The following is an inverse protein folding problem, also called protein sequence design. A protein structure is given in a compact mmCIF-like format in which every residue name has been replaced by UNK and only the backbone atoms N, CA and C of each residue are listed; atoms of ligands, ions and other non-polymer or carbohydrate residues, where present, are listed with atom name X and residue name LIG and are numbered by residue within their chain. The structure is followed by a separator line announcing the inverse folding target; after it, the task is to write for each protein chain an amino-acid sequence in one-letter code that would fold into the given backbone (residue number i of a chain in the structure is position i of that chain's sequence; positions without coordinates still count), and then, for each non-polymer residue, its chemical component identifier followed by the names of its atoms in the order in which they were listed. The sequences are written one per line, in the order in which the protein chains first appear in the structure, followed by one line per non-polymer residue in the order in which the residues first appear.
data_IF_480351233304
#
_entry.id   IF_480351233304
#
_cell.length_a   1.000
_cell.length_b   1.000
_cell.length_c   1.000
_cell.angle_alpha   90.00
_cell.angle_beta   90.00
_cell.angle_gamma   90.00
#
_symmetry.space_group_name_H-M   'P 1'
#
loop_
_entity.id
_entity.type
_entity.pdbx_description
1 polymer ?
#
# COMPACT_ATOMS: atom_id res chain seq x y z
N UNK A 1 12.91 25.34 -0.31
CA UNK A 1 12.72 23.72 -0.31
C UNK A 1 12.32 24.01 -1.63
N UNK A 2 13.27 23.35 -2.48
CA UNK A 2 13.57 23.24 -3.87
C UNK A 2 12.92 21.83 -4.20
N UNK A 3 11.48 22.09 -5.09
CA UNK A 3 10.42 21.16 -5.19
C UNK A 3 10.91 19.92 -6.34
N UNK A 4 11.13 18.54 -6.37
CA UNK A 4 12.01 17.34 -6.74
C UNK A 4 11.90 17.56 -8.62
N UNK A 5 10.44 18.40 -9.41
CA UNK A 5 10.15 18.38 -10.41
C UNK A 5 11.89 19.86 -10.69
N UNK A 6 11.78 20.68 -9.61
CA UNK A 6 12.80 21.72 -10.43
C UNK A 6 14.22 21.21 -10.81
N UNK A 7 14.99 20.31 -9.42
CA UNK A 7 15.80 19.19 -9.52
C UNK A 7 15.81 18.64 -11.03
N UNK A 8 14.57 17.86 -11.39
CA UNK A 8 14.95 16.96 -12.44
C UNK A 8 15.09 17.95 -13.82
N UNK A 9 13.97 18.97 -13.80
CA UNK A 9 14.33 20.28 -15.15
C UNK A 9 16.11 20.61 -14.80
N UNK A 10 16.45 21.03 -14.07
CA UNK A 10 17.60 21.89 -13.90
C UNK A 10 18.82 20.85 -14.02
N UNK A 11 18.96 19.40 -13.81
CA UNK A 11 19.73 18.54 -14.55
C UNK A 11 19.75 18.42 -16.96
N UNK A 12 18.37 18.48 -16.02
CA UNK A 12 18.21 18.29 -18.03
C UNK A 12 18.57 19.80 -19.07
N UNK A 13 18.46 20.79 -18.46
CA UNK A 13 18.92 21.66 -18.66
C UNK A 13 20.23 22.13 -18.48
N UNK A 14 20.71 21.68 -17.88
CA UNK A 14 22.50 21.66 -17.70
C UNK A 14 23.16 21.04 -18.84
N UNK A 15 22.62 19.79 -20.07
CA UNK A 15 23.03 18.74 -20.80
C UNK A 15 22.66 19.78 -22.21
N UNK A 16 21.99 20.38 -21.87
CA UNK A 16 21.47 21.51 -23.44
C UNK A 16 22.54 22.46 -23.71
N UNK A 17 23.62 22.87 -22.97
CA UNK A 17 24.48 23.97 -23.90
C UNK A 17 26.02 23.32 -23.97
N UNK A 18 26.23 22.75 -24.81
CA UNK A 18 27.51 21.93 -25.71
C UNK A 18 27.04 22.03 -27.00
N UNK A 19 27.09 22.69 -28.19
CA UNK A 19 26.86 23.07 -29.41
C UNK A 19 28.37 21.90 -30.32
N UNK A 20 27.92 21.78 -31.45
CA UNK A 20 28.18 21.02 -32.38
C UNK A 20 28.83 19.70 -32.66
N UNK A 21 28.50 19.64 -33.87
CA UNK A 21 28.97 18.28 -34.70
C UNK A 21 30.17 17.52 -34.54
N UNK A 22 30.18 16.20 -34.69
CA UNK A 22 30.81 15.25 -35.84
C UNK A 22 30.07 13.84 -35.35
N UNK A 23 30.44 12.97 -36.25
CA UNK A 23 29.70 11.83 -36.25
C UNK A 23 30.99 10.67 -36.46
N UNK A 24 30.58 9.80 -34.99
CA UNK A 24 31.23 8.48 -34.87
C UNK A 24 31.35 7.92 -33.79
N UNK A 25 30.55 6.77 -33.57
CA UNK A 25 30.55 5.65 -32.55
C UNK A 25 31.14 5.72 -31.23
N UNK A 26 30.68 5.10 -30.40
CA UNK A 26 30.49 4.76 -29.02
C UNK A 26 31.32 5.80 -27.74
N UNK A 27 30.12 5.27 -27.21
CA UNK A 27 30.40 6.13 -25.30
C UNK A 27 28.45 6.19 -24.88
N UNK A 28 28.40 4.72 -25.08
CA UNK A 28 27.15 4.60 -23.68
C UNK A 28 28.12 4.04 -23.50
N UNK A 29 28.42 4.41 -21.64
CA UNK A 29 29.35 4.22 -20.36
C UNK A 29 29.72 5.23 -19.49
N UNK A 30 29.26 6.15 -19.13
CA UNK A 30 29.48 7.25 -18.31
C UNK A 30 28.52 8.26 -17.58
N UNK A 31 27.54 7.88 -17.44
CA UNK A 31 26.11 9.00 -17.01
C UNK A 31 24.91 7.80 -16.35
N UNK A 32 24.77 6.77 -16.85
CA UNK A 32 23.67 5.61 -16.32
C UNK A 32 23.72 5.44 -14.39
N UNK A 33 23.46 7.07 -14.03
CA UNK A 33 23.94 7.16 -12.21
C UNK A 33 22.61 6.71 -11.72
N UNK A 34 22.49 5.25 -11.40
CA UNK A 34 21.13 4.80 -10.87
C UNK A 34 20.42 5.45 -9.53
N UNK A 35 20.29 6.38 -9.55
CA UNK A 35 19.54 7.63 -8.08
C UNK A 35 18.39 6.96 -7.82
N UNK A 36 18.94 6.12 -6.60
CA UNK A 36 17.85 5.41 -6.01
C UNK A 36 17.45 7.03 -4.91
N UNK A 37 15.69 7.35 -4.99
CA UNK A 37 15.29 8.12 -4.34
C UNK A 37 15.33 8.24 -2.78
N UNK A 38 15.79 9.12 -2.24
CA UNK A 38 15.95 9.20 -0.82
C UNK A 38 15.11 10.15 -0.32
N UNK A 39 14.52 10.11 0.85
CA UNK A 39 13.55 11.50 1.63
C UNK A 39 14.30 11.08 3.18
N UNK A 40 13.46 12.43 3.91
CA UNK A 40 13.39 12.26 5.37
C UNK A 40 12.39 12.00 5.61
N UNK A 41 11.06 12.47 4.90
CA UNK A 41 10.01 12.38 4.64
C UNK A 41 9.43 10.68 4.76
N UNK A 42 8.61 10.03 5.39
CA UNK A 42 7.70 8.83 4.27
C UNK A 42 7.11 9.29 3.55
N UNK A 43 7.28 8.51 2.59
CA UNK A 43 6.30 9.14 1.16
C UNK A 43 5.26 8.59 1.29
N UNK A 44 3.81 9.03 0.29
CA UNK A 44 2.82 8.50 0.34
C UNK A 44 2.52 7.10 -0.74
N UNK A 45 1.93 5.97 -0.57
CA UNK A 45 2.01 4.62 -1.53
C UNK A 45 1.04 4.67 -2.86
N UNK A 46 0.06 6.07 -2.66
CA UNK A 46 -1.06 5.92 -3.04
C UNK A 46 -0.71 7.23 -4.73
N UNK A 47 -1.51 7.17 -5.99
CA UNK A 47 -1.10 7.37 -6.97
C UNK A 47 0.50 7.94 -7.03
N UNK A 48 1.30 6.95 -6.54
CA UNK A 48 3.11 7.58 -6.55
C UNK A 48 3.42 6.30 -7.79
N UNK A 49 4.15 6.48 -8.71
CA UNK A 49 4.39 6.12 -10.29
C UNK A 49 6.00 5.66 -9.97
N UNK A 50 6.06 6.60 -9.04
CA UNK A 50 8.01 6.53 -8.82
C UNK A 50 8.29 5.59 -7.91
N UNK A 51 7.13 5.72 -7.25
CA UNK A 51 7.68 4.42 -5.62
C UNK A 51 8.18 2.87 -5.95
N UNK A 52 7.52 2.06 -6.84
CA UNK A 52 7.54 0.90 -7.06
C UNK A 52 8.98 0.88 -8.50
N UNK A 53 9.36 1.58 -9.37
CA UNK A 53 10.10 1.66 -9.91
C UNK A 53 11.15 2.06 -9.55
N UNK A 54 11.55 3.12 -8.18
CA UNK A 54 12.80 3.48 -7.13
C UNK A 54 13.32 2.18 -6.50
N UNK A 55 11.67 1.64 -5.98
CA UNK A 55 12.07 0.31 -5.07
C UNK A 55 12.87 -0.90 -5.73
N UNK A 56 12.92 -1.05 -7.10
CA UNK A 56 12.89 -1.99 -7.70
C UNK A 56 13.56 -1.99 -8.73
N UNK A 57 14.76 -1.51 -9.03
CA UNK A 57 15.44 -0.59 -10.27
C UNK A 57 15.89 -2.24 -11.43
N UNK A 58 16.04 -3.25 -10.76
CA UNK A 58 16.53 -4.23 -11.15
C UNK A 58 15.03 -5.11 -11.98
N UNK A 59 13.83 -4.97 -11.25
CA UNK A 59 12.89 -4.94 -12.11
C UNK A 59 12.57 -4.18 -13.14
N UNK A 60 12.48 -3.00 -12.99
CA UNK A 60 12.26 -2.20 -13.78
C UNK A 60 13.42 -1.16 -14.43
N UNK A 61 14.54 -1.90 -15.60
CA UNK A 61 15.51 -1.27 -15.26
C UNK A 61 15.75 0.16 -16.46
N UNK A 62 14.26 0.15 -17.02
CA UNK A 62 14.40 1.08 -17.90
C UNK A 62 13.22 2.40 -17.23
N UNK A 63 12.93 2.31 -15.70
CA UNK A 63 11.81 3.08 -15.27
C UNK A 63 10.88 3.56 -15.63
N UNK A 64 10.04 2.73 -16.53
CA UNK A 64 9.13 2.76 -17.05
C UNK A 64 8.02 1.28 -16.86
N UNK A 65 6.79 1.68 -16.66
CA UNK A 65 5.59 0.37 -16.54
C UNK A 65 5.19 0.88 -15.22
N UNK A 66 5.54 2.22 -14.35
CA UNK A 66 4.96 2.70 -13.30
C UNK A 66 3.52 1.92 -13.15
N UNK A 67 2.85 1.55 -11.90
CA UNK A 67 1.83 1.39 -11.12
C UNK A 67 1.36 3.23 -11.34
N UNK A 68 0.07 2.58 -11.43
CA UNK A 68 -0.78 3.74 -11.67
C UNK A 68 -0.72 5.27 -12.07
N UNK A 69 0.25 5.04 -13.26
CA UNK A 69 0.93 6.01 -14.09
C UNK A 69 -0.74 6.74 -14.92
N UNK A 70 -0.71 7.65 -14.52
CA UNK A 70 -1.87 8.90 -14.99
C UNK A 70 -1.88 9.08 -16.41
N UNK A 71 -0.83 8.95 -17.19
CA UNK A 71 -0.15 9.22 -18.49
C UNK A 71 -0.72 8.25 -19.46
N UNK A 72 -1.10 6.59 -18.93
CA UNK A 72 -1.43 6.11 -19.86
C UNK A 72 -2.82 6.02 -20.36
N UNK A 73 -3.48 5.82 -21.20
CA UNK A 73 -4.47 5.73 -21.91
C UNK A 73 -5.68 5.11 -21.40
N UNK A 74 -5.50 3.55 -20.95
CA UNK A 74 -6.39 2.92 -20.22
C UNK A 74 -5.57 2.91 -18.80
N UNK A 75 -6.67 2.80 -17.93
CA UNK A 75 -6.49 3.13 -16.47
C UNK A 75 -6.47 1.50 -16.11
N UNK A 76 -5.42 1.46 -15.40
CA UNK A 76 -4.94 -0.26 -15.03
C UNK A 76 -5.43 0.00 -13.69
N UNK A 77 -6.29 -1.28 -12.60
CA UNK A 77 -5.70 -1.37 -11.52
C UNK A 77 -5.12 -1.75 -10.90
N UNK A 78 -4.71 -1.31 -9.87
CA UNK A 78 -3.30 -1.84 -8.97
C UNK A 78 -3.47 -3.06 -8.66
N UNK A 79 -4.23 -4.11 -8.95
CA UNK A 79 -4.43 -5.16 -8.41
C UNK A 79 -3.81 -5.89 -10.10
N UNK A 80 -4.63 -5.69 -11.14
CA UNK A 80 -4.12 -6.08 -12.22
C UNK A 80 -3.20 -5.74 -13.18
N UNK A 81 -2.69 -4.66 -12.34
CA UNK A 81 -1.26 -4.56 -12.78
C UNK A 81 -0.17 -5.46 -12.30
N UNK A 82 -0.58 -6.32 -10.86
CA UNK A 82 0.46 -6.96 -10.18
C UNK A 82 0.14 -7.91 -10.77
N UNK A 83 -1.19 -8.38 -11.03
CA UNK A 83 -1.46 -9.98 -12.16
C UNK A 83 -0.63 -9.96 -13.37
N UNK A 84 -0.56 -8.88 -14.35
CA UNK A 84 0.18 -9.10 -15.48
C UNK A 84 1.72 -8.87 -14.96
N UNK A 85 2.21 -8.55 -13.90
CA UNK A 85 3.69 -8.84 -14.14
C UNK A 85 3.67 -10.20 -12.97
N UNK A 86 3.07 -10.74 -12.55
CA UNK A 86 3.10 -12.08 -11.92
C UNK A 86 3.35 -12.98 -13.28
N UNK A 87 2.44 -12.78 -14.20
CA UNK A 87 1.84 -13.65 -15.68
C UNK A 87 3.18 -13.17 -16.55
N UNK A 88 4.32 -12.47 -16.07
CA UNK A 88 5.24 -11.99 -17.39
C UNK A 88 5.91 -13.33 -17.78
N UNK A 89 6.30 -13.37 -18.72
CA UNK A 89 7.20 -14.76 -19.57
C UNK A 89 8.62 -15.00 -18.45
N UNK A 90 8.97 -14.46 -18.03
CA UNK A 90 10.42 -14.62 -17.76
C UNK A 90 10.29 -14.92 -16.01
N UNK A 91 9.33 -14.56 -15.75
CA UNK A 91 8.58 -14.90 -13.90
C UNK A 91 9.69 -14.00 -13.25
N UNK A 92 10.31 -12.93 -13.44
CA UNK A 92 11.57 -12.06 -13.17
C UNK A 92 10.73 -11.29 -11.91
N UNK A 93 9.27 -10.88 -11.75
CA UNK A 93 8.15 -10.60 -10.69
C UNK A 93 7.84 -11.59 -10.02
N UNK A 94 7.85 -12.82 -10.27
CA UNK A 94 7.42 -13.96 -9.55
C UNK A 94 8.42 -14.64 -8.38
N UNK A 95 9.85 -14.69 -9.18
CA UNK A 95 10.57 -15.07 -8.23
C UNK A 95 11.63 -14.03 -7.32
N UNK A 96 10.92 -12.51 -7.60
CA UNK A 96 12.07 -11.49 -7.09
C UNK A 96 11.71 -12.13 -5.21
N UNK A 97 12.33 -11.93 -4.44
CA UNK A 97 12.77 -12.36 -3.14
C UNK A 97 11.63 -11.51 -2.53
N UNK A 98 11.51 -10.38 -2.54
CA UNK A 98 11.18 -9.04 -1.63
C UNK A 98 10.07 -8.69 -2.30
N UNK A 99 9.74 -8.84 -3.84
CA UNK A 99 8.83 -8.44 -4.49
C UNK A 99 7.16 -8.52 -4.49
N UNK A 100 6.93 -9.93 -4.65
CA UNK A 100 5.79 -10.40 -3.87
C UNK A 100 5.49 -9.78 -2.53
N UNK A 101 6.40 -10.07 -1.55
CA UNK A 101 5.82 -9.86 0.11
C UNK A 101 5.31 -8.04 0.16
N UNK A 102 6.43 -7.12 -0.80
CA UNK A 102 6.27 -5.64 -0.75
C UNK A 102 4.55 -5.35 -1.54
N UNK A 103 4.58 -6.18 -2.38
CA UNK A 103 2.90 -6.09 -3.03
C UNK A 103 2.00 -6.28 -2.79
N UNK A 104 1.90 -7.46 -1.96
CA UNK A 104 1.15 -8.02 -1.23
C UNK A 104 0.48 -7.76 -0.45
N UNK A 105 1.47 -7.04 0.72
CA UNK A 105 1.16 -5.61 2.05
C UNK A 105 0.60 -4.58 1.55
N UNK A 106 0.92 -3.88 -0.04
CA UNK A 106 0.46 -3.10 -0.55
C UNK A 106 -0.97 -3.25 -0.43
N UNK A 107 -1.50 -4.38 -0.91
CA UNK A 107 -2.39 -4.66 -1.18
C UNK A 107 -3.61 -4.78 -0.15
N UNK A 108 -2.97 -5.80 1.14
CA UNK A 108 -3.69 -5.61 2.25
C UNK A 108 -3.96 -4.21 2.56
N UNK A 109 -2.64 -3.50 2.56
CA UNK A 109 -3.19 -2.24 3.54
C UNK A 109 -4.42 -1.47 2.66
N UNK A 110 -3.88 -2.00 1.32
CA UNK A 110 -5.10 -0.66 0.72
C UNK A 110 -6.37 -1.12 1.15
N UNK A 111 -6.84 -2.42 0.81
CA UNK A 111 -8.52 -3.18 1.17
C UNK A 111 -8.71 -2.56 2.52
N UNK A 112 -7.72 -3.08 3.88
CA UNK A 112 -7.98 -2.54 4.98
C UNK A 112 -8.42 -1.21 5.08
N UNK A 113 -7.05 -0.02 4.77
CA UNK A 113 -7.93 1.44 4.80
C UNK A 113 -8.97 1.47 3.88
N UNK A 114 -9.45 0.74 2.71
CA UNK A 114 -11.27 1.16 1.97
C UNK A 114 -11.81 0.75 3.42
N UNK A 115 -11.57 -0.13 3.77
CA UNK A 115 -13.05 -0.98 4.60
C UNK A 115 -13.04 -0.13 5.61
N UNK A 116 -12.06 -0.24 6.12
CA UNK A 116 -11.86 1.02 7.49
C UNK A 116 -12.82 2.39 6.71
N UNK A 117 -12.16 3.28 5.89
CA UNK A 117 -12.44 4.49 5.36
C UNK A 117 -14.38 4.23 5.00
N UNK A 118 -14.88 2.93 4.27
CA UNK A 118 -16.70 2.52 4.44
C UNK A 118 -16.98 2.60 5.66
N UNK A 119 -16.44 1.53 6.77
CA UNK A 119 -17.00 1.83 7.82
C UNK A 119 -17.28 3.12 8.55
N UNK A 120 -16.52 3.76 8.90
CA UNK A 120 -15.90 5.19 9.18
C UNK A 120 -16.84 5.87 8.95
N UNK A 121 -17.30 6.03 7.56
CA UNK A 121 -18.21 6.96 6.66
C UNK A 121 -19.38 6.63 6.63
N UNK A 122 -19.56 5.50 7.96
CA UNK A 122 -21.48 5.03 7.89
C UNK A 122 -22.26 6.41 9.26
N UNK A 123 -23.30 6.48 9.16
CA UNK A 123 -23.97 7.38 9.72
C UNK A 123 -24.48 6.58 10.95
N UNK A 124 -24.42 5.68 11.27
CA UNK A 124 -24.45 4.89 12.58
C UNK A 124 -22.70 4.50 13.38
N UNK A 125 -21.63 5.42 12.63
CA UNK A 125 -20.47 4.76 13.09
C UNK A 125 -20.44 5.39 14.28
N UNK A 126 -20.23 7.02 14.48
CA UNK A 126 -20.45 8.08 15.93
C UNK A 126 -21.30 6.88 17.24
N UNK A 127 -22.55 7.29 17.10
CA UNK A 127 -22.93 6.02 18.24
C UNK A 127 -22.59 5.00 18.20
N UNK A 128 -21.85 4.17 17.40
CA UNK A 128 -21.02 2.54 17.69
C UNK A 128 -19.96 2.97 18.57
N UNK A 129 -19.36 3.95 18.09
CA UNK A 129 -18.04 4.78 18.55
C UNK A 129 -18.32 4.71 20.11
N UNK A 130 -19.26 5.51 20.42
CA UNK A 130 -19.43 6.26 21.55
C UNK A 130 -19.88 5.37 22.54
N UNK A 131 -20.74 4.13 21.92
CA UNK A 131 -20.96 2.91 22.78
C UNK A 131 -19.60 2.02 23.02
N UNK A 132 -18.35 2.24 22.23
CA UNK A 132 -17.46 1.40 22.04
C UNK A 132 -16.69 2.22 23.36
N UNK A 133 -16.36 3.55 23.21
CA UNK A 133 -15.53 4.56 24.28
C UNK A 133 -16.11 4.41 25.53
N UNK A 134 -17.54 3.77 25.70
CA UNK A 134 -18.02 3.70 27.35
C UNK A 134 -17.87 2.73 28.09
N UNK A 135 -17.25 1.71 27.37
CA UNK A 135 -17.34 0.18 28.02
C UNK A 135 -16.26 0.77 28.79
N UNK A 136 -16.34 0.06 29.93
CA UNK A 136 -15.07 -0.52 31.19
C UNK A 136 -14.22 -1.84 30.52
N UNK A 137 -13.04 -1.58 30.93
CA UNK A 137 -12.07 -2.76 30.80
C UNK A 137 -12.00 -3.97 31.77
N UNK A 138 -13.10 -3.43 32.87
CA UNK A 138 -13.40 -4.46 33.68
C UNK A 138 -14.83 -5.28 33.10
N UNK A 139 -15.38 -4.77 32.66
CA UNK A 139 -16.75 -5.47 31.84
C UNK A 139 -16.37 -6.59 30.74
N UNK A 140 -15.35 -5.93 29.99
CA UNK A 140 -14.14 -6.56 29.03
C UNK A 140 -14.02 -8.51 29.56
N UNK A 141 -12.84 -7.87 30.79
CA UNK A 141 -12.22 -9.03 31.21
C UNK A 141 -13.21 -9.97 31.94
N UNK A 142 -14.02 -9.85 32.53
CA UNK A 142 -15.31 -10.72 33.11
C UNK A 142 -15.78 -11.64 32.00
N UNK A 143 -15.88 -11.10 30.76
CA UNK A 143 -16.03 -11.28 29.73
C UNK A 143 -15.45 -12.74 29.07
N UNK A 144 -14.06 -12.04 29.06
CA UNK A 144 -12.98 -12.66 28.71
C UNK A 144 -12.75 -13.98 29.34
N UNK A 145 -12.67 -13.90 30.38
CA UNK A 145 -12.29 -14.94 31.76
C UNK A 145 -13.72 -15.64 31.62
N UNK A 146 -15.02 -15.52 30.79
CA UNK A 146 -16.01 -16.32 30.85
C UNK A 146 -16.16 -17.01 29.38
N UNK A 147 -15.60 -16.72 28.83
CA UNK A 147 -15.30 -17.16 27.24
C UNK A 147 -13.93 -18.28 27.13
N UNK A 148 -13.32 -18.04 28.15
CA UNK A 148 -12.16 -18.95 28.56
C UNK A 148 -12.34 -20.05 29.16
N UNK A 149 -13.26 -19.93 29.87
CA UNK A 149 -14.06 -21.41 30.90
C UNK A 149 -15.14 -21.67 30.42
N UNK A 150 -16.11 -21.11 29.45
CA UNK A 150 -16.71 -22.14 28.51
C UNK A 150 -16.71 -21.96 27.33
N UNK A 151 -16.13 -23.13 26.60
CA UNK A 151 -16.12 -23.19 25.42
C UNK A 151 -17.59 -23.05 24.27
N UNK A 152 -18.73 -22.75 25.09
CA UNK A 152 -20.18 -22.49 24.35
C UNK A 152 -19.96 -20.93 24.38
N UNK A 153 -20.36 -20.54 23.12
CA UNK A 153 -21.24 -18.86 22.90
C UNK A 153 -22.24 -18.65 23.62
N UNK A 154 -22.25 -18.54 25.25
CA UNK A 154 -23.69 -17.72 25.63
C UNK A 154 -23.12 -16.38 25.36
N UNK A 155 -24.55 -15.28 24.74
CA UNK A 155 -24.04 -14.07 24.39
C UNK A 155 -23.73 -13.23 26.14
N UNK A 156 -22.86 -12.86 26.25
CA UNK A 156 -22.40 -11.68 27.76
C UNK A 156 -23.72 -11.60 27.79
N UNK A 157 -23.76 -10.94 29.33
CA UNK A 157 -24.88 -10.63 30.28
C UNK A 157 -24.95 -8.62 29.62
N UNK A 158 -23.97 -8.48 29.00
CA UNK A 158 -23.68 -6.51 28.53
C UNK A 158 -24.04 -6.71 27.49
N UNK A 159 -25.16 -5.82 27.02
CA UNK A 159 -25.57 -5.98 25.25
C UNK A 159 -24.72 -5.04 24.27
N UNK A 160 -24.03 -4.34 25.33
CA UNK A 160 -22.95 -3.17 24.33
C UNK A 160 -21.60 -4.41 24.19
N UNK A 161 -21.19 -5.06 24.90
CA UNK A 161 -19.98 -5.91 24.54
C UNK A 161 -20.16 -7.17 23.69
N UNK A 162 -21.36 -7.36 23.65
CA UNK A 162 -22.19 -8.43 22.51
C UNK A 162 -22.41 -6.98 20.79
N UNK A 163 -22.68 -5.80 21.18
CA UNK A 163 -22.46 -4.82 19.88
C UNK A 163 -20.88 -4.85 19.59
N UNK A 164 -20.10 -4.75 20.34
CA UNK A 164 -17.88 -4.41 20.12
C UNK A 164 -17.97 -6.32 19.86
N UNK A 165 -18.52 -6.64 20.09
CA UNK A 165 -17.65 -8.02 19.47
C UNK A 165 -18.72 -8.50 17.96
N UNK A 166 -19.50 -8.07 17.97
CA UNK A 166 -20.51 -8.01 16.56
C UNK A 166 -19.78 -6.96 15.68
N UNK A 167 -18.65 -5.69 16.03
CA UNK A 167 -18.52 -4.89 15.58
C UNK A 167 -17.23 -5.47 14.40
N UNK A 168 -16.20 -6.29 16.23
CA UNK A 168 -15.07 -6.70 15.88
C UNK A 168 -14.87 -7.91 15.06
N UNK A 169 -15.79 -8.51 14.89
CA UNK A 169 -16.23 -9.44 14.31
C UNK A 169 -16.69 -9.35 12.35
N UNK A 170 -17.38 -8.11 12.29
CA UNK A 170 -17.36 -7.71 10.66
C UNK A 170 -16.40 -7.06 10.17
N UNK A 171 -15.34 -6.16 11.36
CA UNK A 171 -13.88 -5.69 11.09
C UNK A 171 -13.35 -6.30 10.11
N UNK A 172 -12.81 -7.52 11.70
CA UNK A 172 -11.66 -9.10 10.98
C UNK A 172 -12.28 -9.61 10.20
N UNK A 173 -13.18 -9.70 9.85
CA UNK A 173 -13.91 -10.63 9.07
C UNK A 173 -13.85 -9.89 7.45
N UNK A 174 -13.46 -8.78 7.46
CA UNK A 174 -13.06 -8.10 5.86
C UNK A 174 -11.67 -7.78 5.94
N UNK A 175 -10.37 -8.15 6.77
CA UNK A 175 -8.89 -8.12 6.51
C UNK A 175 -8.80 -9.45 6.44
N UNK A 176 -8.04 -10.12 5.17
CA UNK A 176 -7.59 -10.85 4.38
C UNK A 176 -6.82 -11.56 5.32
N UNK A 177 -6.82 -13.18 5.80
CA UNK A 177 -6.16 -13.65 6.92
C UNK A 177 -6.62 -13.07 8.78
N UNK A 178 -7.24 -12.65 8.75
CA UNK A 178 -7.76 -12.38 10.59
C UNK A 178 -8.48 -13.80 10.77
N UNK A 179 -8.21 -14.36 11.95
CA UNK A 179 -8.70 -15.16 12.62
C UNK A 179 -10.80 -15.19 12.62
N UNK A 180 -11.11 -14.24 11.83
CA UNK A 180 -12.54 -13.67 11.97
C UNK A 180 -12.99 -13.73 10.23
N UNK A 181 -11.60 -13.92 9.35
CA UNK A 181 -11.87 -13.96 7.59
C UNK A 181 -12.18 -15.01 6.80
#
# INVERSE_FOLDING_TARGET
MEDINEQMLRKLRIDGNKQSLDSSETNIDDNLVHMIPRGSAPTNEYNNPTLLLGLYPTLFPYGTGAFEDTSRPVKISFKKQIQYLFSYNDRRFEEHYSFIFIVFNMLQRREACFHARLMASKPFFSKTAEQIASLNADDIKQVLNGLEKNKSSAPSRNPQVNALLSQVKAVGGKVMGSAHS
#
